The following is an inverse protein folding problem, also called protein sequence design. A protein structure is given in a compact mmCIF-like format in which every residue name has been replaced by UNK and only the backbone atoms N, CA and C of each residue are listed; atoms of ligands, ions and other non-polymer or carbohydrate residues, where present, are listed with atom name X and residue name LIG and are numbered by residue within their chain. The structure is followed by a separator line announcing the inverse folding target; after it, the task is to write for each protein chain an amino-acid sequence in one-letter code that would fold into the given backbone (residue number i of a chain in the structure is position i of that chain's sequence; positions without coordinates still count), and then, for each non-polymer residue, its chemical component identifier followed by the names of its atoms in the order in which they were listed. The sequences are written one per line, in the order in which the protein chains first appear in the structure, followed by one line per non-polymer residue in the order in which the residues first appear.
data_IF_693923623276
#
_entry.id   IF_693923623276
#
_cell.length_a   1.000
_cell.length_b   1.000
_cell.length_c   1.000
_cell.angle_alpha   90.00
_cell.angle_beta   90.00
_cell.angle_gamma   90.00
#
_symmetry.space_group_name_H-M   'P 1'
#
loop_
_entity.id
_entity.type
_entity.pdbx_description
1 polymer ?
#
# COMPACT_ATOMS: atom_id res chain seq x y z
N UNK A 1 39.14 30.88 30.94
CA UNK A 1 39.16 29.96 29.70
C UNK A 1 38.71 28.77 30.92
N UNK A 2 37.81 28.13 31.05
CA UNK A 2 37.39 26.88 31.85
C UNK A 2 36.31 26.57 30.69
N UNK A 3 36.20 25.83 30.05
CA UNK A 3 35.19 24.69 29.05
C UNK A 3 34.91 23.41 29.93
N UNK A 4 34.02 23.66 30.55
CA UNK A 4 33.51 21.99 31.42
C UNK A 4 33.06 21.13 30.65
N UNK A 5 34.00 20.45 30.16
CA UNK A 5 33.24 18.97 29.03
C UNK A 5 32.14 18.44 29.51
N UNK A 6 30.88 18.58 29.18
CA UNK A 6 29.60 18.01 29.39
C UNK A 6 30.14 16.89 28.40
N UNK A 7 30.42 15.53 28.85
CA UNK A 7 30.14 14.55 28.10
C UNK A 7 28.68 13.81 28.56
N UNK A 8 27.19 13.80 27.74
CA UNK A 8 26.43 13.64 28.01
C UNK A 8 25.84 11.83 28.06
N UNK A 9 25.70 11.19 29.47
CA UNK A 9 25.60 9.99 29.52
C UNK A 9 24.33 10.10 28.75
N UNK A 10 24.18 9.57 27.24
CA UNK A 10 22.86 9.14 26.91
C UNK A 10 22.17 8.06 27.75
N UNK A 11 20.50 8.14 27.35
CA UNK A 11 19.89 7.35 28.58
C UNK A 11 20.10 5.94 27.46
N UNK A 12 20.04 4.36 28.14
CA UNK A 12 19.95 3.02 26.93
C UNK A 12 18.83 3.41 25.73
N UNK A 13 18.04 4.27 26.55
CA UNK A 13 16.89 4.18 25.26
C UNK A 13 17.35 5.45 24.15
N UNK A 14 17.95 6.45 24.49
CA UNK A 14 18.58 7.04 23.34
C UNK A 14 19.73 6.58 22.18
N UNK A 15 20.44 5.84 22.63
CA UNK A 15 21.45 5.13 22.57
C UNK A 15 20.76 4.01 21.37
N UNK A 16 19.34 2.98 22.03
CA UNK A 16 18.89 2.35 21.14
C UNK A 16 18.26 2.88 19.83
N UNK A 17 17.71 4.16 20.60
CA UNK A 17 16.76 4.96 19.59
C UNK A 17 17.88 5.68 18.50
N UNK A 18 19.11 6.05 18.72
CA UNK A 18 19.92 6.12 17.84
C UNK A 18 20.50 5.30 17.02
N UNK A 19 20.49 4.00 17.83
CA UNK A 19 20.83 2.85 17.02
C UNK A 19 19.82 2.59 15.63
N UNK A 20 18.30 3.25 16.48
CA UNK A 20 17.27 2.22 15.10
C UNK A 20 17.23 2.97 14.15
N UNK A 21 17.85 4.75 14.36
CA UNK A 21 17.56 5.69 13.05
C UNK A 21 18.72 6.34 12.07
N UNK A 22 20.10 5.79 12.80
CA UNK A 22 20.84 5.87 12.30
C UNK A 22 21.93 4.62 11.01
N UNK A 23 20.25 3.43 11.09
CA UNK A 23 20.68 2.36 10.61
C UNK A 23 20.80 2.61 9.11
N UNK A 24 20.02 3.95 8.67
CA UNK A 24 19.83 4.27 6.79
C UNK A 24 21.65 4.53 6.13
N UNK A 25 21.96 3.51 5.81
CA UNK A 25 23.20 3.92 5.26
C UNK A 25 23.53 4.85 4.14
N UNK A 26 24.25 5.83 3.95
CA UNK A 26 24.37 6.82 3.09
C UNK A 26 25.52 6.43 2.09
N UNK A 27 25.27 6.06 0.87
CA UNK A 27 25.84 5.83 -0.23
C UNK A 27 25.25 4.62 -1.26
N UNK A 28 25.19 5.62 -2.22
CA UNK A 28 24.91 5.32 -3.43
C UNK A 28 23.89 7.00 -4.59
N UNK A 29 25.64 7.89 -4.64
CA UNK A 29 25.51 8.63 -5.49
C UNK A 29 25.77 8.15 -6.75
N UNK A 30 24.67 8.02 -8.11
CA UNK A 30 24.81 7.54 -9.20
C UNK A 30 25.99 8.50 -10.04
N UNK A 31 26.79 8.16 -10.45
CA UNK A 31 27.21 9.69 -11.26
C UNK A 31 26.99 9.54 -12.58
N UNK A 32 27.57 10.63 -13.08
CA UNK A 32 26.84 10.92 -14.60
C UNK A 32 27.58 9.75 -15.66
N UNK A 33 26.83 8.58 -16.26
CA UNK A 33 27.41 8.51 -17.26
C UNK A 33 27.80 9.50 -18.53
N UNK A 34 28.47 10.35 -18.47
CA UNK A 34 28.91 11.01 -19.90
C UNK A 34 29.41 10.22 -21.24
N UNK A 35 28.73 9.92 -22.21
CA UNK A 35 28.56 9.01 -23.08
C UNK A 35 29.52 9.86 -23.98
N UNK A 36 29.98 9.55 -24.28
CA UNK A 36 31.53 10.30 -25.30
C UNK A 36 30.90 9.56 -27.10
N UNK A 37 30.99 10.58 -27.76
CA UNK A 37 30.62 9.72 -29.17
C UNK A 37 31.53 10.94 -29.68
N UNK A 38 33.03 10.40 -30.29
CA UNK A 38 33.45 11.69 -31.09
C UNK A 38 33.41 11.25 -32.49
N UNK A 39 32.87 12.12 -33.32
CA UNK A 39 32.96 11.89 -34.75
C UNK A 39 32.78 13.16 -35.82
N UNK A 40 33.19 13.64 -36.34
CA UNK A 40 32.73 14.92 -37.09
C UNK A 40 33.07 16.44 -36.77
N UNK A 41 33.92 17.21 -36.55
CA UNK A 41 33.46 18.88 -35.78
C UNK A 41 33.05 19.42 -37.28
N UNK A 42 31.66 20.03 -36.13
CA UNK A 42 31.03 21.37 -37.39
C UNK A 42 30.01 21.83 -35.94
N UNK A 43 30.36 22.79 -35.25
CA UNK A 43 29.35 23.32 -34.47
C UNK A 43 28.27 24.17 -34.77
N UNK A 44 27.10 23.80 -35.07
CA UNK A 44 26.06 25.09 -35.99
C UNK A 44 24.93 24.49 -34.71
N UNK A 45 24.65 25.43 -34.11
CA UNK A 45 23.11 25.72 -32.96
C UNK A 45 22.04 26.18 -34.36
N UNK A 46 20.83 25.53 -33.98
CA UNK A 46 19.95 26.03 -34.94
C UNK A 46 18.94 25.62 -33.58
N UNK A 47 18.34 26.86 -33.44
CA UNK A 47 16.62 27.04 -32.71
C UNK A 47 15.33 26.08 -33.17
N UNK A 48 15.03 25.18 -32.65
CA UNK A 48 14.13 24.60 -32.45
C UNK A 48 12.46 24.99 -32.24
N UNK A 49 12.01 25.74 -33.22
CA UNK A 49 10.90 26.71 -33.32
C UNK A 49 9.51 25.18 -32.34
N UNK A 50 9.18 25.32 -31.35
CA UNK A 50 7.72 24.89 -31.00
C UNK A 50 6.57 25.17 -31.60
N UNK A 51 6.27 24.45 -32.60
CA UNK A 51 4.66 24.96 -32.92
C UNK A 51 3.55 23.82 -32.54
N UNK A 52 3.03 24.94 -32.20
CA UNK A 52 1.78 24.60 -31.46
C UNK A 52 0.09 24.00 -32.59
N UNK A 53 0.11 23.10 -32.33
CA UNK A 53 -1.45 23.01 -33.10
C UNK A 53 -2.50 22.78 -32.67
N UNK A 54 -3.43 24.01 -32.72
CA UNK A 54 -4.82 23.85 -32.42
C UNK A 54 -5.70 23.06 -33.27
N UNK A 55 -6.13 21.46 -32.48
CA UNK A 55 -7.35 21.49 -32.77
C UNK A 55 -8.99 22.15 -32.90
N UNK A 56 -9.33 22.46 -33.65
CA UNK A 56 -10.51 23.16 -33.89
C UNK A 56 -11.24 23.06 -35.38
N UNK A 57 -12.33 21.77 -34.80
CA UNK A 57 -13.18 21.71 -35.88
C UNK A 57 -14.36 21.13 -35.73
N UNK A 58 -15.03 22.33 -35.53
CA UNK A 58 -16.97 22.47 -35.36
C UNK A 58 -17.25 21.79 -36.92
N UNK A 59 -18.44 21.05 -37.02
CA UNK A 59 -19.20 20.76 -38.29
C UNK A 59 -20.55 20.49 -37.81
N UNK A 60 -21.64 21.16 -37.97
CA UNK A 60 -22.72 21.42 -37.92
C UNK A 60 -22.69 20.40 -39.08
N UNK A 61 -24.43 20.07 -38.62
CA UNK A 61 -25.03 19.16 -40.25
C UNK A 61 -26.42 19.73 -39.52
N UNK A 62 -26.91 20.96 -40.52
CA UNK A 62 -28.06 21.75 -40.55
C UNK A 62 -28.72 20.54 -41.70
N UNK A 63 -29.69 20.15 -41.38
CA UNK A 63 -30.42 19.39 -42.54
C UNK A 63 -32.53 20.26 -42.35
N UNK A 64 -32.08 20.52 -43.14
CA UNK A 64 -33.75 21.80 -43.77
C UNK A 64 -34.77 21.00 -44.29
N UNK A 65 -35.91 20.55 -43.69
CA UNK A 65 -36.74 20.47 -44.33
C UNK A 65 -37.77 20.52 -43.75
N UNK A 66 -39.05 21.87 -44.53
CA UNK A 66 -40.11 22.41 -43.97
C UNK A 66 -40.95 22.00 -44.85
N UNK A 67 -42.11 21.27 -44.27
CA UNK A 67 -43.55 21.15 -45.21
C UNK A 67 -44.28 21.42 -43.87
N UNK A 68 -45.39 22.53 -43.96
CA UNK A 68 -46.30 22.65 -43.30
C UNK A 68 -47.16 22.06 -43.70
N UNK A 69 -48.30 22.29 -42.43
CA UNK A 69 -50.17 21.86 -42.44
C UNK A 69 -50.41 20.15 -42.79
N UNK A 70 -51.36 19.59 -42.12
CA UNK A 70 -52.80 19.93 -41.28
C UNK A 70 -52.64 19.27 -40.35
N UNK A 71 -53.43 20.25 -39.43
CA UNK A 71 -54.37 19.73 -37.84
C UNK A 71 -55.56 18.82 -38.55
N UNK A 72 -55.93 17.70 -38.25
CA UNK A 72 -57.34 17.10 -37.83
C UNK A 72 -57.02 15.87 -37.11
N UNK A 73 -57.72 16.66 -35.74
CA UNK A 73 -58.29 15.72 -34.85
C UNK A 73 -59.48 14.47 -35.16
N UNK A 74 -58.89 13.32 -35.07
CA UNK A 74 -59.71 12.29 -34.53
C UNK A 74 -59.08 11.68 -32.89
N UNK A 75 -60.20 11.84 -32.60
CA UNK A 75 -60.06 11.00 -31.02
C UNK A 75 -61.15 10.13 -31.36
N UNK A 76 -60.63 8.86 -31.10
CA UNK A 76 -60.88 7.30 -31.00
C UNK A 76 -59.94 6.98 -30.21
N UNK A 77 -60.28 5.98 -28.78
CA UNK A 77 -60.23 4.31 -28.35
C UNK A 77 -59.13 4.57 -27.23
N UNK A 78 -59.00 4.79 -26.28
CA UNK A 78 -58.29 4.24 -25.39
C UNK A 78 -57.81 2.48 -25.19
N UNK A 79 -56.80 2.52 -25.37
CA UNK A 79 -56.30 1.11 -25.43
C UNK A 79 -55.37 0.89 -24.81
N UNK A 80 -54.69 0.35 -23.41
CA UNK A 80 -53.77 -0.56 -22.68
C UNK A 80 -52.44 0.18 -23.47
N UNK A 81 -51.72 1.08 -22.72
CA UNK A 81 -50.73 0.93 -22.03
C UNK A 81 -50.13 0.08 -21.01
N UNK A 82 -49.75 -0.90 -21.56
CA UNK A 82 -48.73 -1.65 -20.39
C UNK A 82 -47.84 -1.11 -19.74
N UNK A 83 -47.92 -0.21 -18.96
CA UNK A 83 -46.83 0.12 -17.58
C UNK A 83 -46.05 -1.18 -17.10
N UNK A 84 -45.42 -2.16 -17.70
CA UNK A 84 -44.17 -2.43 -17.37
C UNK A 84 -43.61 -2.12 -16.02
N UNK A 85 -44.42 -2.17 -14.97
CA UNK A 85 -43.31 -1.74 -13.39
C UNK A 85 -42.87 -2.86 -13.47
N UNK A 86 -41.44 -2.61 -13.66
CA UNK A 86 -40.16 -3.48 -13.64
C UNK A 86 -39.85 -3.25 -12.22
N UNK A 87 -40.66 -4.12 -11.42
CA UNK A 87 -39.68 -4.39 -9.98
C UNK A 87 -38.58 -4.63 -10.03
N UNK A 88 -37.52 -4.05 -10.05
CA UNK A 88 -35.93 -3.62 -10.01
C UNK A 88 -35.93 -4.88 -9.11
N UNK A 89 -35.38 -6.25 -9.06
CA UNK A 89 -35.60 -7.27 -8.05
C UNK A 89 -33.71 -6.34 -7.39
N UNK A 90 -33.76 -5.55 -6.12
CA UNK A 90 -32.69 -5.50 -5.61
C UNK A 90 -32.26 -6.40 -5.39
N UNK A 91 -31.42 -6.66 -6.03
CA UNK A 91 -29.74 -7.90 -6.19
C UNK A 91 -28.88 -7.42 -4.82
N UNK A 92 -29.63 -8.83 -3.80
CA UNK A 92 -28.91 -8.60 -2.38
C UNK A 92 -27.67 -9.24 -2.67
N UNK A 93 -26.69 -8.43 -2.78
CA UNK A 93 -25.57 -8.77 -3.01
C UNK A 93 -24.40 -9.08 -1.79
N UNK A 94 -24.62 -10.23 -1.14
CA UNK A 94 -24.33 -10.80 -0.08
C UNK A 94 -22.44 -10.01 0.72
N UNK A 95 -22.83 -10.23 1.71
CA UNK A 95 -21.21 -9.80 2.42
C UNK A 95 -20.30 -10.59 1.88
N UNK A 96 -19.31 -9.85 1.62
CA UNK A 96 -17.93 -11.07 1.48
C UNK A 96 -17.49 -11.81 2.70
N UNK A 97 -16.53 -12.71 2.15
CA UNK A 97 -16.43 -13.55 3.17
C UNK A 97 -14.48 -13.76 2.73
N UNK A 98 -13.97 -14.18 3.36
CA UNK A 98 -12.33 -14.66 3.28
C UNK A 98 -12.54 -15.97 2.16
N UNK A 99 -13.41 -16.66 1.97
CA UNK A 99 -13.44 -17.35 0.89
C UNK A 99 -13.35 -16.42 -0.51
N UNK A 100 -12.75 -14.87 -0.49
CA UNK A 100 -12.54 -14.76 -1.87
C UNK A 100 -11.24 -14.67 -1.79
N UNK A 101 -10.50 -14.70 -0.88
CA UNK A 101 -8.70 -14.67 -0.72
C UNK A 101 -8.23 -16.04 -1.30
N UNK A 102 -8.32 -16.41 -2.91
CA UNK A 102 -8.11 -17.39 -3.48
C UNK A 102 -6.17 -17.61 -2.99
N UNK A 103 -5.97 -18.75 -4.12
CA UNK A 103 -4.86 -19.20 -4.05
C UNK A 103 -4.00 -18.45 -4.85
N UNK A 104 -4.54 -17.75 -5.55
CA UNK A 104 -4.31 -16.26 -7.04
C UNK A 104 -3.92 -15.11 -5.78
N UNK A 105 -4.75 -14.77 -4.70
CA UNK A 105 -4.51 -13.09 -3.90
C UNK A 105 -3.41 -14.13 -3.05
N UNK A 106 -3.05 -14.81 -3.01
CA UNK A 106 -2.05 -15.36 -1.89
C UNK A 106 -0.77 -15.52 -2.53
N UNK A 107 -0.85 -15.62 -4.15
CA UNK A 107 0.51 -15.42 -5.49
C UNK A 107 0.43 -13.92 -5.40
N UNK A 108 -0.20 -13.61 -5.70
CA UNK A 108 0.10 -11.54 -6.07
C UNK A 108 0.34 -11.50 -4.44
N UNK A 109 0.55 -12.12 -3.27
CA UNK A 109 0.99 -11.22 -2.02
C UNK A 109 2.25 -11.71 -1.75
N UNK A 110 2.65 -12.92 -1.88
CA UNK A 110 3.70 -13.62 -2.19
C UNK A 110 5.00 -12.65 -3.33
N UNK A 111 4.44 -12.53 -4.59
CA UNK A 111 5.32 -11.81 -5.48
C UNK A 111 5.49 -10.54 -5.08
N UNK A 112 5.12 -9.82 -4.73
CA UNK A 112 5.62 -8.56 -3.87
C UNK A 112 6.08 -8.32 -2.69
N UNK A 113 6.27 -9.45 -1.94
CA UNK A 113 6.70 -9.80 -0.63
C UNK A 113 8.69 -10.23 -0.79
N UNK A 114 8.50 -11.29 -1.76
CA UNK A 114 9.61 -11.62 -2.46
C UNK A 114 11.20 -10.41 -2.59
N UNK A 115 10.01 -9.35 -3.19
CA UNK A 115 11.42 -8.15 -3.45
C UNK A 115 12.71 -8.37 -2.96
N UNK A 116 13.88 -8.04 -3.18
CA UNK A 116 14.76 -7.76 -2.40
C UNK A 116 14.81 -7.01 -1.12
N UNK A 117 13.96 -5.68 -1.26
CA UNK A 117 13.94 -4.83 -0.25
C UNK A 117 13.50 -5.09 1.02
N UNK A 118 12.24 -6.12 0.68
CA UNK A 118 11.53 -6.71 1.94
C UNK A 118 13.07 -7.32 2.53
N UNK A 119 13.10 -8.84 2.31
CA UNK A 119 14.33 -9.70 3.22
C UNK A 119 15.24 -9.04 3.41
N UNK A 120 15.37 -7.97 3.02
CA UNK A 120 17.10 -7.35 3.76
C UNK A 120 16.58 -6.24 4.37
N UNK A 121 15.43 -5.78 4.58
CA UNK A 121 15.21 -4.93 5.34
C UNK A 121 14.97 -5.45 6.92
N UNK A 122 14.22 -6.83 6.53
CA UNK A 122 14.10 -7.43 8.12
C UNK A 122 15.12 -8.07 8.28
N UNK A 123 16.34 -8.72 7.07
CA UNK A 123 17.37 -9.06 7.82
C UNK A 123 18.47 -8.09 8.40
N UNK A 124 18.51 -6.65 8.21
CA UNK A 124 19.03 -6.05 8.56
C UNK A 124 18.67 -5.69 10.13
N UNK A 125 17.39 -4.91 10.03
CA UNK A 125 16.60 -4.68 11.14
C UNK A 125 16.48 -6.09 12.56
N UNK A 126 16.59 -7.28 12.07
CA UNK A 126 16.55 -8.78 12.94
C UNK A 126 18.24 -8.39 13.53
N UNK A 127 19.40 -7.75 13.25
CA UNK A 127 20.28 -7.25 13.43
C UNK A 127 20.42 -6.40 14.44
N UNK A 128 19.70 -5.44 14.63
CA UNK A 128 19.74 -4.48 15.40
C UNK A 128 19.08 -5.29 16.81
N UNK A 129 17.73 -5.54 16.62
CA UNK A 129 16.78 -6.34 17.26
C UNK A 129 17.26 -7.37 17.84
N UNK A 130 18.05 -8.23 17.13
CA UNK A 130 18.47 -9.70 18.24
C UNK A 130 18.58 -9.30 19.68
N UNK A 131 19.40 -7.90 20.24
CA UNK A 131 19.99 -8.03 21.76
C UNK A 131 18.32 -7.06 22.61
N UNK A 132 17.14 -6.86 22.20
CA UNK A 132 16.36 -6.43 23.05
C UNK A 132 15.82 -7.40 23.71
N UNK A 133 14.94 -6.53 24.70
CA UNK A 133 15.11 -8.09 26.27
C UNK A 133 13.10 -7.26 26.05
N UNK A 134 12.32 -8.22 26.52
CA UNK A 134 10.99 -7.87 26.29
C UNK A 134 10.63 -6.59 26.81
N UNK A 135 11.21 -6.24 28.03
CA UNK A 135 11.27 -4.62 28.38
C UNK A 135 11.54 -3.99 27.41
N UNK A 136 12.66 -3.85 26.35
CA UNK A 136 13.41 -2.62 25.79
C UNK A 136 12.09 -3.02 24.73
N UNK A 137 11.20 -4.19 24.21
CA UNK A 137 10.02 -4.16 23.46
C UNK A 137 8.70 -3.53 23.50
N UNK A 138 8.30 -3.36 24.80
CA UNK A 138 7.60 -2.52 25.65
C UNK A 138 7.73 -1.26 25.90
N UNK A 139 9.02 -1.02 25.83
CA UNK A 139 9.45 0.37 26.13
C UNK A 139 8.84 0.88 24.69
N UNK A 140 9.66 0.63 23.22
CA UNK A 140 9.36 1.13 22.04
C UNK A 140 8.41 0.93 21.66
N UNK A 141 7.29 0.07 21.98
CA UNK A 141 6.27 0.01 22.07
C UNK A 141 5.00 1.61 22.91
N UNK A 142 4.74 1.64 24.28
CA UNK A 142 4.48 2.32 24.42
C UNK A 142 5.00 3.97 23.81
N UNK A 143 6.41 3.92 23.56
CA UNK A 143 6.86 5.35 22.66
C UNK A 143 6.16 5.44 21.34
N UNK A 144 6.20 4.47 20.45
CA UNK A 144 5.07 4.76 19.45
C UNK A 144 3.93 5.07 19.63
N UNK A 145 2.91 4.52 20.58
CA UNK A 145 2.05 5.03 21.01
C UNK A 145 2.02 6.20 21.37
N UNK A 146 2.76 6.73 22.51
CA UNK A 146 2.76 8.19 22.61
C UNK A 146 3.15 9.37 21.38
N UNK A 147 3.81 8.98 20.85
CA UNK A 147 3.99 9.88 18.95
C UNK A 147 3.10 9.96 18.62
N UNK A 148 2.13 9.05 18.77
CA UNK A 148 0.75 9.06 17.74
C UNK A 148 -0.43 9.65 18.36
N UNK A 149 0.36 10.76 19.77
CA UNK A 149 -0.75 11.73 19.90
C UNK A 149 0.57 13.02 20.16
N UNK A 150 1.48 13.14 19.61
CA UNK A 150 2.20 14.22 19.63
C UNK A 150 2.82 14.68 17.87
N UNK A 151 3.12 15.73 17.74
CA UNK A 151 3.64 16.59 16.47
C UNK A 151 5.50 15.51 16.39
N UNK A 152 6.25 15.32 17.34
CA UNK A 152 7.57 14.61 17.53
C UNK A 152 7.40 12.95 17.25
N UNK A 153 7.44 12.71 16.01
CA UNK A 153 7.16 11.16 15.72
C UNK A 153 8.44 10.69 15.40
N UNK A 154 9.62 10.34 15.90
CA UNK A 154 11.04 9.77 15.51
C UNK A 154 11.11 8.64 15.14
N UNK A 155 10.34 7.44 16.08
CA UNK A 155 10.17 6.14 15.61
C UNK A 155 9.47 6.00 14.47
N UNK A 156 8.01 6.89 14.87
CA UNK A 156 7.22 6.60 13.47
C UNK A 156 7.61 7.63 12.31
N UNK A 157 8.53 8.13 12.51
CA UNK A 157 8.85 8.89 10.82
C UNK A 157 10.13 8.05 10.55
N UNK A 158 10.85 7.37 11.35
CA UNK A 158 12.14 6.45 10.84
C UNK A 158 11.51 5.31 10.37
N UNK A 159 10.21 4.41 10.83
CA UNK A 159 9.86 3.30 10.15
C UNK A 159 9.30 3.98 8.62
N UNK A 160 7.93 4.88 8.81
CA UNK A 160 7.45 5.14 7.50
C UNK A 160 8.11 5.66 6.66
N UNK A 161 9.39 6.16 6.95
CA UNK A 161 10.37 6.74 5.72
C UNK A 161 11.33 6.01 4.92
N UNK A 162 11.67 4.81 5.48
CA UNK A 162 12.15 3.55 5.34
C UNK A 162 11.90 3.31 3.84
N UNK A 163 12.90 2.72 3.03
CA UNK A 163 12.97 2.04 1.80
C UNK A 163 11.94 1.08 1.23
N UNK A 164 11.52 0.15 2.35
CA UNK A 164 10.20 -0.71 2.69
C UNK A 164 9.30 -0.41 2.92
N UNK A 165 9.06 0.79 3.77
CA UNK A 165 7.54 1.76 3.61
C UNK A 165 7.75 2.06 2.42
N UNK A 166 8.37 2.94 1.77
CA UNK A 166 8.39 3.50 0.03
C UNK A 166 7.88 2.60 -0.35
N UNK A 167 8.13 0.99 -0.50
CA UNK A 167 8.34 0.27 -1.33
C UNK A 167 6.61 0.02 -1.43
N UNK A 168 6.22 -0.71 -0.04
CA UNK A 168 4.72 -1.09 0.29
C UNK A 168 3.37 -0.39 -0.14
N UNK A 169 3.97 1.41 0.53
CA UNK A 169 3.49 2.63 0.30
C UNK A 169 2.72 2.47 -1.72
N UNK A 170 3.92 2.25 -2.34
CA UNK A 170 4.10 2.30 -3.86
C UNK A 170 2.99 1.09 -4.01
N UNK A 171 3.40 -0.33 -3.44
CA UNK A 171 2.26 -1.79 -3.51
C UNK A 171 0.97 -1.40 -3.06
N UNK A 172 0.68 -0.59 -2.32
CA UNK A 172 -1.00 -0.27 -1.50
C UNK A 172 -1.30 1.08 -2.71
N UNK A 173 -0.78 2.11 -3.16
CA UNK A 173 -1.12 2.80 -4.32
C UNK A 173 -1.54 2.03 -5.64
N UNK A 174 -0.87 0.97 -6.28
CA UNK A 174 -0.90 0.49 -7.10
C UNK A 174 -1.80 -0.58 -7.29
N UNK A 175 -2.57 -0.90 -6.21
CA UNK A 175 -3.51 -1.63 -6.02
C UNK A 175 -5.14 -0.94 -5.73
N UNK A 176 -4.94 -0.29 -6.19
CA UNK A 176 -6.41 0.87 -6.51
C UNK A 176 -7.42 0.83 -5.24
N UNK A 177 -6.78 0.71 -3.80
CA UNK A 177 -8.16 0.85 -3.08
C UNK A 177 -8.55 -0.79 -2.55
N UNK A 178 -7.44 -1.97 -2.79
CA UNK A 178 -7.80 -3.59 -2.59
C UNK A 178 -7.00 -3.78 -1.17
N UNK A 179 -5.56 -3.09 -1.49
CA UNK A 179 -5.33 -3.48 0.18
C UNK A 179 -5.03 -1.79 0.73
N UNK A 180 -6.34 -2.19 1.88
CA UNK A 180 -5.90 -0.92 2.90
C UNK A 180 -4.70 -0.73 3.79
N UNK A 181 -3.89 -1.68 4.13
CA UNK A 181 -2.53 -1.79 4.70
C UNK A 181 -2.02 -2.84 4.63
N UNK A 182 -0.62 -2.32 4.67
CA UNK A 182 0.59 -3.48 4.88
C UNK A 182 1.56 -3.52 5.31
N UNK A 183 2.42 -4.18 6.66
CA UNK A 183 3.23 -4.35 7.13
C UNK A 183 3.95 -5.62 7.45
N UNK A 184 5.42 -5.13 7.51
CA UNK A 184 6.30 -6.52 7.55
C UNK A 184 6.72 -5.88 9.03
N UNK A 185 6.98 -7.07 9.86
CA UNK A 185 7.32 -7.44 10.89
C UNK A 185 8.69 -8.23 10.74
N UNK A 186 9.71 -7.87 11.85
CA UNK A 186 10.72 -8.42 12.28
C UNK A 186 10.57 -10.08 13.21
N UNK A 187 11.79 -10.39 13.55
CA UNK A 187 11.53 -11.66 14.14
C UNK A 187 11.74 -11.77 15.74
N UNK A 188 11.21 -10.30 16.03
CA UNK A 188 10.96 -10.02 17.67
C UNK A 188 9.59 -9.30 17.66
N UNK A 189 8.62 -9.25 16.54
CA UNK A 189 7.99 -8.71 16.14
C UNK A 189 7.30 -7.33 15.75
N UNK A 190 8.44 -6.66 15.60
CA UNK A 190 8.26 -5.19 15.69
C UNK A 190 8.65 -5.10 14.16
N UNK A 191 7.96 -3.47 14.14
CA UNK A 191 7.37 -3.22 12.46
C UNK A 191 9.07 -2.87 12.00
N UNK A 192 9.27 -3.21 10.51
CA UNK A 192 10.28 -2.79 9.44
C UNK A 192 9.66 -1.71 8.58
N UNK A 193 8.62 -1.96 8.34
CA UNK A 193 8.34 -1.51 7.25
C UNK A 193 6.35 -1.20 6.98
N UNK A 194 6.18 0.14 6.92
CA UNK A 194 4.84 0.03 7.05
C UNK A 194 4.04 0.55 6.12
N UNK A 195 3.11 0.85 4.98
CA UNK A 195 2.18 1.30 4.11
C UNK A 195 1.46 2.68 4.91
N UNK A 196 0.70 2.29 6.19
CA UNK A 196 -0.07 3.21 6.66
C UNK A 196 0.39 2.72 8.27
N UNK A 197 -0.04 4.02 9.21
CA UNK A 197 0.70 3.73 10.46
C UNK A 197 -0.28 2.93 11.38
N UNK A 198 0.42 1.56 11.93
CA UNK A 198 -0.54 0.75 12.75
C UNK A 198 -0.69 1.56 14.40
N UNK A 199 -1.95 0.69 14.70
CA UNK A 199 -1.99 1.21 16.38
C UNK A 199 -0.67 1.45 17.22
N UNK A 200 -0.15 0.37 17.41
CA UNK A 200 1.46 0.13 18.05
C UNK A 200 2.32 -0.90 17.41
N UNK A 201 3.41 -0.53 17.95
CA UNK A 201 4.84 -1.05 17.10
C UNK A 201 5.38 -2.61 17.58
N UNK A 202 4.96 -2.92 18.54
CA UNK A 202 5.05 -4.66 18.59
C UNK A 202 3.82 -4.88 17.69
N UNK A 203 3.94 -6.19 17.35
CA UNK A 203 2.82 -6.96 16.74
C UNK A 203 3.61 -8.70 17.01
N UNK A 204 4.25 -8.95 18.03
CA UNK A 204 4.28 -10.33 18.35
C UNK A 204 4.07 -10.64 19.24
N UNK A 205 3.02 -10.41 19.76
CA UNK A 205 2.23 -10.98 20.65
C UNK A 205 1.19 -10.85 19.71
N UNK A 206 0.50 -10.46 18.63
CA UNK A 206 -0.77 -10.86 18.04
C UNK A 206 -0.95 -12.02 17.03
N UNK A 207 -1.85 -12.65 17.03
CA UNK A 207 -2.29 -13.72 16.03
C UNK A 207 -1.59 -13.82 14.99
N UNK A 208 -1.40 -12.83 14.21
CA UNK A 208 -0.91 -12.52 12.57
C UNK A 208 0.63 -12.88 12.97
N UNK A 209 1.30 -12.56 13.54
CA UNK A 209 2.27 -13.18 14.22
C UNK A 209 2.72 -14.25 14.59
N UNK A 210 2.03 -14.93 15.47
CA UNK A 210 2.70 -16.23 16.23
C UNK A 210 1.61 -17.09 15.54
N UNK A 211 0.63 -17.23 14.03
CA UNK A 211 0.24 -18.32 13.87
C UNK A 211 1.24 -18.15 12.52
N UNK A 212 2.14 -17.32 12.15
CA UNK A 212 3.12 -17.17 10.44
C UNK A 212 4.65 -17.65 11.39
N UNK A 213 5.31 -16.59 11.45
CA UNK A 213 7.25 -16.66 11.89
C UNK A 213 7.18 -17.54 12.36
N UNK A 214 7.01 -18.13 14.12
CA UNK A 214 7.31 -19.00 14.08
C UNK A 214 6.67 -20.54 13.98
N UNK A 215 5.61 -20.58 13.15
CA UNK A 215 5.56 -21.76 12.57
C UNK A 215 6.02 -22.41 11.55
N UNK A 216 6.19 -21.78 10.35
CA UNK A 216 7.75 -22.15 9.17
C UNK A 216 7.72 -21.30 8.54
N UNK A 217 8.19 -21.32 7.01
CA UNK A 217 8.49 -21.01 5.72
C UNK A 217 7.34 -20.60 4.77
N UNK A 218 6.96 -21.18 4.81
CA UNK A 218 5.55 -21.48 4.16
C UNK A 218 4.01 -21.15 4.53
N UNK A 219 4.33 -20.87 6.03
CA UNK A 219 2.91 -20.80 7.38
C UNK A 219 2.25 -19.39 6.52
N UNK A 220 0.93 -19.71 6.39
CA UNK A 220 -0.37 -18.44 5.96
C UNK A 220 -0.79 -18.52 7.12
N UNK A 221 -1.81 -17.40 7.70
CA UNK A 221 -2.64 -16.91 8.49
C UNK A 221 -3.91 -16.32 7.55
N UNK A 222 -4.89 -16.37 7.54
CA UNK A 222 -6.44 -15.60 7.10
C UNK A 222 -6.97 -15.19 8.19
N UNK A 223 -7.60 -14.26 9.02
CA UNK A 223 -7.83 -13.92 9.65
C UNK A 223 -9.51 -13.86 9.65
N UNK A 224 -10.30 -13.39 10.16
CA UNK A 224 -11.48 -13.55 10.20
C UNK A 224 -11.93 -11.90 9.46
N UNK A 225 -13.18 -12.15 8.77
CA UNK A 225 -13.44 -10.83 7.73
C UNK A 225 -14.62 -10.24 9.05
N UNK A 226 -13.86 -8.67 9.14
CA UNK A 226 -14.56 -7.70 10.30
C UNK A 226 -14.69 -6.51 8.96
N UNK A 227 -16.19 -6.30 9.71
CA UNK A 227 -16.57 -4.81 8.88
C UNK A 227 -15.81 -3.85 9.46
N UNK A 228 -15.35 -2.68 8.66
CA UNK A 228 -14.64 -1.21 9.29
C UNK A 228 -15.70 -0.32 9.01
N UNK A 229 -16.36 0.10 9.91
CA UNK A 229 -17.31 1.35 9.89
C UNK A 229 -17.40 2.44 8.99
N UNK A 230 -15.77 2.99 9.52
CA UNK A 230 -15.35 4.16 9.09
C UNK A 230 -15.45 3.98 7.21
N UNK A 231 -15.51 3.32 6.67
CA UNK A 231 -15.01 2.99 4.87
C UNK A 231 -16.22 2.46 4.57
N UNK A 232 -17.12 1.75 5.82
CA UNK A 232 -18.52 1.11 4.94
C UNK A 232 -17.71 -0.33 4.30
N UNK A 233 -16.73 -0.73 4.93
CA UNK A 233 -15.86 -1.98 3.73
C UNK A 233 -15.60 -3.25 4.80
N UNK A 234 -15.78 -4.11 4.18
CA UNK A 234 -15.05 -5.66 4.62
C UNK A 234 -13.93 -5.72 4.58
N UNK A 235 -13.49 -6.17 5.32
CA UNK A 235 -11.48 -6.52 5.70
C UNK A 235 -11.67 -7.42 6.04
N UNK A 236 -10.38 -8.70 5.94
CA UNK A 236 -9.60 -9.45 6.29
C UNK A 236 -7.69 -9.36 5.98
N UNK A 237 -7.36 -9.69 7.15
CA UNK A 237 -6.19 -9.38 6.93
C UNK A 237 -5.59 -10.87 6.64
N UNK A 238 -4.31 -11.26 5.36
CA UNK A 238 -3.67 -12.13 5.03
C UNK A 238 -2.66 -11.90 5.80
N UNK A 239 -1.82 -13.02 6.48
CA UNK A 239 -0.68 -12.49 7.27
C UNK A 239 0.23 -13.84 6.62
N UNK A 240 1.57 -13.66 6.58
CA UNK A 240 2.39 -14.97 5.65
C UNK A 240 4.15 -14.53 6.58
N UNK A 241 4.75 -15.92 6.80
CA UNK A 241 6.30 -16.14 7.15
C UNK A 241 6.80 -14.96 6.01
N UNK A 242 7.83 -14.40 6.40
CA UNK A 242 8.91 -13.70 5.11
C UNK A 242 9.88 -14.82 5.65
N UNK A 243 10.79 -15.41 4.35
CA UNK A 243 11.72 -16.09 4.60
C UNK A 243 13.11 -14.81 3.71
N UNK A 244 14.34 -15.52 3.96
CA UNK A 244 15.40 -14.83 2.98
C UNK A 244 15.90 -16.17 2.31
N UNK A 245 16.47 -15.92 1.17
CA UNK A 245 16.89 -16.40 -0.10
C UNK A 245 17.36 -17.82 0.60
N UNK A 246 18.06 -18.13 1.85
CA UNK A 246 17.76 -19.43 1.90
C UNK A 246 17.12 -20.70 2.49
N UNK A 247 16.21 -19.34 2.46
CA UNK A 247 14.25 -20.36 2.78
C UNK A 247 14.55 -20.12 4.28
N UNK A 248 15.11 -19.01 4.98
CA UNK A 248 15.14 -18.87 7.08
C UNK A 248 14.19 -18.18 6.76
N UNK A 249 13.13 -18.68 8.22
CA UNK A 249 12.36 -17.88 8.60
C UNK A 249 12.81 -16.82 9.09
N UNK A 250 12.69 -15.26 8.67
CA UNK A 250 13.25 -13.96 9.00
C UNK A 250 12.23 -13.32 9.78
N UNK A 251 10.90 -13.44 9.71
CA UNK A 251 9.82 -12.01 10.12
C UNK A 251 8.32 -12.73 9.76
N UNK A 252 7.34 -11.96 9.83
CA UNK A 252 6.04 -11.70 9.19
C UNK A 252 5.58 -10.84 8.53
N UNK A 253 4.77 -10.70 7.73
CA UNK A 253 3.96 -9.39 6.99
C UNK A 253 2.50 -9.88 6.95
N UNK A 254 1.93 -8.30 6.92
CA UNK A 254 0.38 -8.42 6.95
C UNK A 254 0.14 -7.96 5.71
N UNK A 255 -0.90 -8.32 5.58
CA UNK A 255 -2.02 -7.52 4.20
C UNK A 255 -3.22 -7.03 4.52
N UNK A 256 -3.87 -5.91 5.06
CA UNK A 256 -5.04 -5.89 5.09
C UNK A 256 -5.60 -5.90 3.71
N UNK A 257 -6.56 -6.40 3.35
CA UNK A 257 -7.78 -6.68 1.98
C UNK A 257 -8.74 -6.26 2.55
N UNK A 258 -9.56 -5.28 1.56
CA UNK A 258 -10.45 -4.70 1.42
C UNK A 258 -11.53 -5.68 0.68
N UNK A 259 -12.29 -6.62 1.13
CA UNK A 259 -13.09 -7.81 0.46
C UNK A 259 -14.18 -7.05 -0.17
N UNK A 260 -14.67 -5.90 0.23
CA UNK A 260 -15.77 -5.45 -0.56
C UNK A 260 -15.14 -5.26 -2.01
N UNK A 261 -14.05 -4.46 -2.08
CA UNK A 261 -13.39 -3.86 -3.09
C UNK A 261 -12.72 -5.67 -4.46
N UNK A 262 -12.77 -6.43 -3.58
CA UNK A 262 -12.46 -7.81 -3.87
C UNK A 262 -13.31 -8.26 -4.33
N UNK A 263 -14.58 -8.12 -4.22
CA UNK A 263 -15.79 -8.76 -4.69
C UNK A 263 -16.23 -7.82 -5.71
N UNK A 264 -16.20 -7.07 -5.65
CA UNK A 264 -16.73 -5.70 -6.47
C UNK A 264 -15.60 -6.29 -7.94
N UNK A 265 -13.89 -6.00 -7.64
CA UNK A 265 -13.32 -6.71 -9.02
C UNK A 265 -13.78 -7.98 -9.63
N UNK A 266 -14.42 -9.14 -8.77
CA UNK A 266 -14.48 -10.34 -9.11
C UNK A 266 -16.20 -10.44 -10.01
N UNK A 267 -16.93 -9.78 -9.62
CA UNK A 267 -18.33 -9.39 -10.86
C UNK A 267 -17.90 -8.61 -11.55
N UNK A 268 -16.85 -7.86 -11.81
CA UNK A 268 -16.30 -7.29 -13.33
C UNK A 268 -15.71 -7.86 -14.09
N UNK A 269 -15.25 -9.33 -13.28
CA UNK A 269 -13.82 -9.95 -13.99
C UNK A 269 -12.71 -9.71 -14.37
N UNK A 270 -12.52 -8.74 -12.76
CA UNK A 270 -11.37 -8.36 -12.88
C UNK A 270 -10.43 -9.04 -11.93
N UNK A 271 -9.18 -9.21 -12.19
CA UNK A 271 -7.86 -9.76 -11.21
C UNK A 271 -7.97 -9.05 -9.94
N UNK A 272 -7.32 -9.62 -8.70
CA UNK A 272 -7.22 -8.97 -7.58
C UNK A 272 -6.09 -7.85 -8.10
#
# INVERSE_FOLDING_TARGET
MKQSSQTGSFSKLEIILSRLLHSGNPSSGCPPTRRKSRKNGRFVTKPQEFTVYPCNFMGEMQNTFGATMIIKTIAIGAAALLTSVGIGATQVVPSPTTSLIDERVIADIRDFLDAPVVWRSVTARNKVTAGLSDADIDTLDKQWRAEREVADQPIIASVLTSPLSSYLTRIQAGNLGLYSEIFVMDAAGLNVGQSATTSDYWQGDEAKFQKTYPVGPEAIFVDEAEFNDKTGTWRAQVNVTIVDPDGRSIGAATVEINLTELQRRRLLGLNS
#
